data_IF_048364602887
#
_entry.id   IF_048364602887
#
_cell.length_a   1.000
_cell.length_b   1.000
_cell.length_c   1.000
_cell.angle_alpha   90.00
_cell.angle_beta   90.00
_cell.angle_gamma   90.00
#
_symmetry.space_group_name_H-M   'P 1'
#
loop_
_entity.id
_entity.type
_entity.pdbx_description
1 polymer ?
#
# COMPACT_ATOMS: atom_id res chain seq x y z
N UNK A 1 -29.15 -12.02 2.58
CA UNK A 1 -27.02 -12.33 2.83
C UNK A 1 -26.86 -11.57 1.29
N UNK A 2 -26.11 -10.12 1.83
CA UNK A 2 -24.99 -9.97 0.78
C UNK A 2 -24.17 -11.22 0.15
N UNK A 3 -24.33 -11.51 -0.81
CA UNK A 3 -23.41 -12.12 -1.56
C UNK A 3 -22.09 -10.21 -2.28
N UNK A 4 -21.00 -10.41 -1.79
CA UNK A 4 -20.38 -9.48 -2.02
C UNK A 4 -19.54 -10.24 -3.60
N UNK A 5 -19.36 -9.96 -4.78
CA UNK A 5 -18.88 -10.52 -6.02
C UNK A 5 -17.70 -10.34 -5.15
N UNK A 6 -17.18 -9.54 -4.43
CA UNK A 6 -15.34 -9.57 -4.00
C UNK A 6 -14.67 -10.63 -3.33
N UNK A 7 -15.87 -11.56 -2.84
CA UNK A 7 -14.92 -12.58 -1.90
C UNK A 7 -13.82 -13.57 -1.75
N UNK A 8 -13.11 -12.59 -2.99
CA UNK A 8 -11.66 -13.53 -2.81
C UNK A 8 -10.32 -11.96 -2.40
N UNK A 9 -10.67 -11.28 -3.01
CA UNK A 9 -9.50 -9.80 -2.96
C UNK A 9 -9.52 -9.12 -1.49
N UNK A 10 -9.04 -9.69 -0.99
CA UNK A 10 -8.23 -8.98 0.26
C UNK A 10 -6.79 -8.08 -0.02
N UNK A 11 -7.21 -7.04 -0.50
CA UNK A 11 -5.57 -6.12 -0.23
C UNK A 11 -4.72 -6.54 0.90
N UNK A 12 -3.71 -6.90 0.66
CA UNK A 12 -2.96 -6.81 1.60
C UNK A 12 -1.77 -5.78 1.33
N UNK A 13 -0.80 -5.12 2.62
CA UNK A 13 -0.01 -4.32 2.34
C UNK A 13 1.37 -5.13 1.56
N UNK A 14 1.44 -4.66 0.03
CA UNK A 14 2.49 -5.40 -0.93
C UNK A 14 3.74 -4.36 -0.51
N UNK A 15 3.73 -3.37 -0.39
CA UNK A 15 4.92 -3.01 0.44
C UNK A 15 5.30 -2.82 2.07
N UNK A 16 6.44 -2.96 2.14
CA UNK A 16 6.47 -2.78 3.68
C UNK A 16 7.80 -1.95 3.81
N UNK A 17 8.07 -1.43 4.77
CA UNK A 17 9.06 -0.68 5.14
C UNK A 17 9.54 -1.05 6.53
N UNK A 18 11.38 -2.10 6.55
CA UNK A 18 11.51 -1.81 7.88
C UNK A 18 12.52 -0.70 8.32
N UNK A 19 12.03 -0.07 9.47
CA UNK A 19 12.91 1.32 9.89
C UNK A 19 13.26 0.63 11.50
N UNK A 20 14.51 1.36 11.47
CA UNK A 20 15.67 1.00 12.59
C UNK A 20 14.99 1.73 13.84
N UNK A 21 14.67 1.32 15.02
CA UNK A 21 14.52 2.34 16.05
C UNK A 21 15.71 3.04 16.83
N UNK A 22 16.98 2.88 16.50
CA UNK A 22 17.97 3.51 16.86
C UNK A 22 18.88 3.98 15.39
N UNK A 23 20.46 4.43 15.90
CA UNK A 23 21.19 5.05 15.37
C UNK A 23 21.82 4.44 14.02
N UNK A 24 21.84 2.59 14.27
CA UNK A 24 22.20 1.60 13.42
C UNK A 24 21.34 2.01 11.94
N UNK A 25 21.42 1.96 11.06
CA UNK A 25 20.47 1.76 9.72
C UNK A 25 20.72 0.10 9.63
N UNK A 26 19.64 -0.51 9.16
CA UNK A 26 19.55 -1.27 8.36
C UNK A 26 20.07 -1.41 7.10
N UNK A 27 20.04 -0.48 6.20
CA UNK A 27 20.69 -0.09 4.84
C UNK A 27 22.01 -0.80 5.05
N UNK A 28 22.85 -0.24 6.36
CA UNK A 28 24.72 -0.26 6.25
C UNK A 28 25.06 -1.74 6.34
N UNK A 29 24.10 -2.79 6.77
CA UNK A 29 24.44 -4.51 7.00
C UNK A 29 24.89 -4.69 5.47
N UNK A 30 25.51 -5.74 5.03
CA UNK A 30 25.98 -6.66 3.91
C UNK A 30 24.75 -7.40 3.59
N UNK A 31 24.70 -7.04 1.73
CA UNK A 31 23.44 -7.35 1.03
C UNK A 31 23.22 -8.94 1.22
N UNK A 32 24.28 -9.34 1.52
CA UNK A 32 23.97 -10.97 1.70
C UNK A 32 23.70 -11.44 2.75
N UNK A 33 23.75 -10.83 3.75
CA UNK A 33 22.93 -10.82 5.36
C UNK A 33 21.69 -10.36 5.04
N UNK A 34 21.59 -9.27 4.70
CA UNK A 34 19.88 -8.68 4.57
C UNK A 34 19.01 -9.69 3.98
N UNK A 35 19.70 -10.40 2.74
CA UNK A 35 18.90 -11.42 1.91
C UNK A 35 18.57 -12.62 2.75
N UNK A 36 19.72 -13.34 3.35
CA UNK A 36 19.50 -14.39 4.53
C UNK A 36 18.73 -14.48 5.18
N UNK A 37 18.57 -13.18 5.86
CA UNK A 37 17.43 -12.66 7.21
C UNK A 37 15.81 -12.69 6.26
N UNK A 38 15.99 -12.45 5.24
CA UNK A 38 14.80 -12.00 5.15
C UNK A 38 14.33 -13.50 4.25
N UNK A 39 14.77 -13.98 3.51
CA UNK A 39 15.01 -15.23 3.57
C UNK A 39 14.72 -16.37 4.48
N UNK A 40 14.95 -16.47 5.68
CA UNK A 40 14.54 -16.92 7.35
C UNK A 40 14.06 -16.91 7.53
N UNK A 41 12.89 -15.47 7.56
CA UNK A 41 11.69 -14.92 7.77
C UNK A 41 10.25 -15.51 6.95
N UNK A 42 10.96 -15.05 5.40
CA UNK A 42 9.83 -15.12 4.52
C UNK A 42 9.65 -16.29 3.53
N UNK A 43 10.89 -17.05 3.63
CA UNK A 43 11.10 -18.26 3.48
C UNK A 43 11.58 -18.02 1.45
N UNK A 44 11.55 -19.27 0.84
CA UNK A 44 12.22 -19.09 -0.85
C UNK A 44 11.84 -18.28 -1.48
N UNK A 45 10.71 -17.77 -1.22
CA UNK A 45 9.90 -16.71 -2.41
C UNK A 45 10.74 -15.85 -2.74
N UNK A 46 10.93 -15.43 -4.24
CA UNK A 46 11.36 -14.16 -4.16
C UNK A 46 10.67 -12.75 -4.14
N UNK A 47 11.66 -11.88 -3.40
CA UNK A 47 11.17 -10.71 -2.73
C UNK A 47 11.91 -9.89 -3.10
N UNK A 48 11.66 -8.69 -3.42
CA UNK A 48 12.46 -7.14 -3.99
C UNK A 48 12.78 -6.68 -2.95
N UNK A 49 13.67 -6.33 -2.44
CA UNK A 49 14.35 -5.63 -1.61
C UNK A 49 15.10 -4.17 -2.33
N UNK A 50 14.85 -3.43 -1.74
CA UNK A 50 15.44 -1.64 -2.01
C UNK A 50 15.75 -0.84 -0.65
N UNK A 51 17.26 -0.35 -0.78
CA UNK A 51 17.52 0.16 0.37
C UNK A 51 17.17 1.39 -0.34
N UNK A 52 16.40 2.22 1.37
CA UNK A 52 15.86 3.64 0.99
C UNK A 52 17.10 4.88 1.32
N UNK A 53 17.49 5.72 0.72
CA UNK A 53 18.00 6.79 1.31
C UNK A 53 18.24 7.54 2.52
N UNK A 54 16.75 7.06 3.36
CA UNK A 54 16.23 7.25 4.47
C UNK A 54 17.90 6.18 5.37
N UNK A 55 17.80 5.28 4.91
CA UNK A 55 19.01 4.41 5.38
C UNK A 55 17.75 2.88 5.95
N UNK A 56 16.77 2.99 5.48
CA UNK A 56 15.56 2.13 5.47
C UNK A 56 15.40 0.64 4.38
N UNK A 57 14.74 -0.01 4.71
CA UNK A 57 14.62 -1.69 3.51
C UNK A 57 13.50 -1.38 3.57
N UNK A 58 12.99 -1.19 1.87
CA UNK A 58 11.92 -1.02 1.38
C UNK A 58 11.89 -2.81 1.19
N UNK A 59 10.39 -3.58 1.24
CA UNK A 59 10.49 -5.03 0.82
C UNK A 59 9.09 -5.48 0.22
N UNK A 60 9.21 -5.56 -1.02
CA UNK A 60 8.08 -6.04 -1.85
C UNK A 60 7.61 -7.39 -1.78
N UNK A 61 6.49 -7.40 -1.22
CA UNK A 61 6.29 -8.81 -0.88
C UNK A 61 4.86 -9.61 -1.57
N UNK A 62 4.88 -10.86 -2.10
CA UNK A 62 4.53 -12.22 -2.91
C UNK A 62 2.90 -12.12 -2.47
N UNK A 63 2.96 -12.36 -1.20
CA UNK A 63 2.20 -13.05 -0.25
C UNK A 63 1.37 -12.74 0.79
N UNK A 64 -0.07 -12.89 1.39
CA UNK A 64 -0.07 -11.92 2.64
C UNK A 64 0.81 -12.84 3.30
N UNK A 65 0.53 -13.68 3.60
CA UNK A 65 1.20 -14.47 5.07
C UNK A 65 2.79 -14.46 5.32
N UNK A 66 3.13 -13.80 3.89
CA UNK A 66 4.97 -12.84 3.96
C UNK A 66 4.25 -11.86 4.76
N UNK A 67 3.59 -10.87 4.57
CA UNK A 67 3.20 -9.83 5.04
C UNK A 67 3.15 -9.31 6.54
N UNK A 68 2.11 -10.74 7.24
CA UNK A 68 1.77 -11.26 8.18
C UNK A 68 3.50 -11.52 9.18
N UNK A 69 4.16 -12.63 8.56
CA UNK A 69 5.31 -12.45 9.08
C UNK A 69 6.70 -11.48 9.42
N UNK A 70 6.45 -10.69 8.24
CA UNK A 70 7.12 -9.64 8.32
C UNK A 70 6.78 -8.46 9.30
N UNK A 71 5.51 -8.60 9.42
CA UNK A 71 4.87 -7.51 10.44
C UNK A 71 4.97 -7.73 11.76
N UNK A 72 5.50 -8.69 11.78
CA UNK A 72 5.30 -10.01 13.78
C UNK A 72 6.81 -9.49 14.15
N UNK A 73 7.91 -8.75 13.34
CA UNK A 73 8.95 -8.74 13.63
C UNK A 73 9.54 -7.32 14.46
N UNK A 74 10.23 -7.67 15.27
CA UNK A 74 10.48 -6.44 16.24
C UNK A 74 12.23 -6.46 15.86
N UNK A 75 12.64 -7.09 15.67
CA UNK A 75 14.03 -7.45 15.69
C UNK A 75 14.64 -7.76 14.25
N UNK A 76 15.47 -7.11 13.58
CA UNK A 76 16.33 -8.17 12.42
C UNK A 76 18.12 -7.38 12.02
N UNK A 77 18.53 -8.39 11.65
CA UNK A 77 20.08 -8.67 11.98
C UNK A 77 20.29 -7.74 13.73
N UNK A 78 19.96 -8.37 14.55
CA UNK A 78 20.17 -7.85 15.87
C UNK A 78 20.33 -6.24 16.16
N UNK A 79 19.17 -5.84 15.60
CA UNK A 79 18.80 -4.44 15.25
C UNK A 79 17.26 -4.39 15.34
N UNK A 80 17.19 -3.26 16.97
CA UNK A 80 15.18 -3.46 17.18
C UNK A 80 15.16 -2.49 15.72
N UNK A 81 14.03 -3.12 14.99
CA UNK A 81 12.81 -2.45 14.04
C UNK A 81 11.41 -2.42 13.75
N UNK A 82 10.98 -1.40 13.66
CA UNK A 82 9.52 -1.51 12.87
C UNK A 82 9.36 -1.36 11.59
N UNK A 83 7.86 -2.28 11.41
CA UNK A 83 7.51 -2.57 10.27
C UNK A 83 6.61 -2.07 9.77
N UNK A 84 6.32 -0.96 8.73
CA UNK A 84 5.03 -0.16 8.53
C UNK A 84 5.06 -0.43 6.73
N UNK A 85 3.69 -0.26 6.78
CA UNK A 85 3.52 0.12 5.36
C UNK A 85 3.27 1.22 4.34
N UNK A 86 4.12 1.02 3.30
CA UNK A 86 5.04 1.87 2.46
C UNK A 86 3.34 3.05 2.33
N UNK A 87 3.50 4.47 2.82
CA UNK A 87 2.94 5.99 2.41
C UNK A 87 1.94 5.15 1.04
N UNK A 88 2.48 5.30 -0.33
CA UNK A 88 1.95 5.74 -1.62
C UNK A 88 2.38 4.65 -2.43
N UNK A 89 3.17 3.63 -2.31
CA UNK A 89 3.27 2.08 -3.03
C UNK A 89 2.09 1.03 -3.16
N UNK A 90 1.38 1.47 -1.83
CA UNK A 90 0.05 0.62 -1.52
C UNK A 90 -0.93 0.91 -1.73
N UNK A 91 -1.00 2.61 -2.50
CA UNK A 91 -1.78 2.87 -3.08
C UNK A 91 -2.30 3.45 -4.75
N UNK A 92 -3.27 3.58 -5.06
CA UNK A 92 -3.64 4.13 -6.94
C UNK A 92 -4.26 5.24 -6.64
N UNK A 93 -4.14 5.80 -7.54
CA UNK A 93 -5.18 7.13 -7.92
C UNK A 93 -5.64 6.19 -9.49
N UNK A 94 -7.07 6.44 -9.47
CA UNK A 94 -7.78 6.22 -10.96
C UNK A 94 -9.10 7.29 -10.97
N UNK A 95 -9.49 7.10 -12.25
CA UNK A 95 -10.45 7.60 -12.82
C UNK A 95 -11.07 6.58 -13.23
N UNK A 96 -12.94 6.81 -12.64
CA UNK A 96 -13.92 5.95 -13.32
C UNK A 96 -14.82 7.01 -13.89
N UNK A 97 -15.61 6.57 -14.67
CA UNK A 97 -16.57 7.65 -15.06
C UNK A 97 -18.16 6.23 -15.59
N UNK A 98 -18.34 6.84 -14.65
CA UNK A 98 -20.29 6.17 -15.25
C UNK A 98 -21.15 7.10 -14.83
N UNK A 99 -22.83 6.73 -15.36
CA UNK A 99 -23.74 7.53 -15.51
C UNK A 99 -23.80 7.43 -14.24
N UNK A 100 -24.35 5.87 -13.72
CA UNK A 100 -24.84 5.71 -12.49
C UNK A 100 -24.16 6.05 -11.04
N UNK A 101 -22.98 6.53 -11.56
CA UNK A 101 -22.21 7.35 -10.11
C UNK A 101 -22.36 8.94 -9.64
N UNK A 102 -22.98 9.23 -11.23
CA UNK A 102 -23.67 10.50 -10.82
C UNK A 102 -24.96 10.26 -9.80
N UNK A 103 -25.35 9.55 -9.19
CA UNK A 103 -26.03 9.57 -8.15
C UNK A 103 -25.70 9.56 -6.62
N UNK A 104 -24.38 8.73 -6.21
CA UNK A 104 -24.00 8.62 -5.73
C UNK A 104 -23.11 9.46 -4.76
N UNK A 105 -23.02 9.87 -3.51
CA UNK A 105 -22.45 11.14 -2.86
C UNK A 105 -20.72 10.36 -2.26
N UNK A 106 -19.61 11.05 -2.53
CA UNK A 106 -18.25 10.57 -2.63
C UNK A 106 -18.39 9.51 -1.25
N UNK A 107 -18.70 9.64 -0.51
CA UNK A 107 -18.98 9.11 0.86
C UNK A 107 -19.36 7.59 0.95
N UNK A 108 -20.69 7.63 0.26
CA UNK A 108 -21.22 6.25 -0.42
C UNK A 108 -20.32 5.53 -1.46
N UNK A 109 -20.16 6.20 -1.81
CA UNK A 109 -18.74 5.77 -3.10
C UNK A 109 -17.26 5.10 -2.00
N UNK A 110 -16.62 5.87 -0.70
CA UNK A 110 -16.36 4.70 -0.02
C UNK A 110 -16.28 4.31 0.84
N UNK A 111 -17.69 3.78 1.07
CA UNK A 111 -18.12 3.16 2.00
C UNK A 111 -18.52 1.74 1.16
N UNK A 112 -19.38 1.72 0.19
CA UNK A 112 -19.98 0.62 -0.48
C UNK A 112 -19.13 -0.10 -1.19
N UNK A 113 -17.36 0.70 -1.82
CA UNK A 113 -16.80 0.01 -2.25
C UNK A 113 -15.52 0.15 -1.80
N UNK A 114 -15.45 -1.89 -1.46
CA UNK A 114 -13.97 -2.26 -1.06
C UNK A 114 -13.20 -2.02 -1.76
N UNK A 115 -11.79 -1.49 -1.17
CA UNK A 115 -11.01 -1.21 -1.55
C UNK A 115 -10.32 0.52 -2.34
N UNK A 116 -11.68 1.21 -1.74
CA UNK A 116 -11.49 2.71 -2.37
C UNK A 116 -11.21 3.53 -0.83
N UNK A 117 -10.29 4.19 -0.62
CA UNK A 117 -9.91 5.38 0.65
C UNK A 117 -10.18 6.78 0.43
N UNK A 118 -10.58 7.13 -0.97
CA UNK A 118 -10.74 8.28 -0.89
C UNK A 118 -11.36 8.59 -2.10
N UNK A 119 -12.77 9.02 -2.48
CA UNK A 119 -13.22 9.45 -3.76
C UNK A 119 -13.51 10.95 -3.45
N UNK A 120 -13.36 11.46 -4.84
CA UNK A 120 -13.66 12.86 -5.28
C UNK A 120 -14.15 13.02 -6.61
N UNK A 121 -15.23 13.74 -7.02
CA UNK A 121 -15.95 14.51 -7.90
C UNK A 121 -14.55 15.42 -8.63
N UNK A 122 -14.85 15.17 -10.09
CA UNK A 122 -13.61 15.61 -10.62
C UNK A 122 -14.08 16.93 -11.13
N UNK A 123 -13.73 18.23 -11.46
CA UNK A 123 -14.24 19.66 -11.41
C UNK A 123 -13.70 19.93 -12.64
N UNK A 124 -14.43 21.24 -13.31
CA UNK A 124 -13.71 21.41 -14.57
C UNK A 124 -13.72 23.34 -14.27
N UNK A 125 -12.92 23.63 -14.44
CA UNK A 125 -12.53 25.02 -14.52
C UNK A 125 -13.27 25.63 -15.71
N UNK A 126 -14.08 26.52 -15.95
CA UNK A 126 -14.27 27.36 -16.77
C UNK A 126 -14.42 29.28 -16.65
N UNK A 127 -13.49 29.61 -16.49
CA UNK A 127 -13.07 31.25 -16.03
C UNK A 127 -12.67 31.39 -14.93
N UNK A 128 -13.33 31.94 -13.79
CA UNK A 128 -13.29 31.76 -12.48
C UNK A 128 -14.27 30.79 -11.84
N UNK A 129 -14.97 30.34 -12.69
CA UNK A 129 -15.86 29.04 -11.77
C UNK A 129 -15.35 27.63 -12.09
N UNK A 130 -15.51 27.02 -10.96
CA UNK A 130 -15.53 25.82 -10.86
C UNK A 130 -16.42 24.52 -10.97
N UNK A 131 -17.20 24.14 -12.30
CA UNK A 131 -18.21 23.37 -12.57
C UNK A 131 -18.00 21.81 -12.39
N UNK A 132 -18.89 21.33 -12.00
CA UNK A 132 -18.81 19.40 -11.64
C UNK A 132 -18.74 19.20 -13.28
N UNK A 133 -17.97 17.87 -13.50
CA UNK A 133 -18.25 17.73 -14.95
C UNK A 133 -19.77 17.13 -14.89
N UNK A 134 -20.79 17.76 -15.41
CA UNK A 134 -21.87 17.00 -16.39
C UNK A 134 -21.63 16.09 -17.41
N UNK A 135 -22.13 15.24 -17.75
CA UNK A 135 -22.16 14.39 -18.84
C UNK A 135 -23.63 14.38 -19.22
N UNK A 136 -24.28 15.16 -19.26
CA UNK A 136 -25.91 15.27 -19.46
C UNK A 136 -25.41 16.29 -20.90
N UNK A 137 -24.80 16.15 -22.18
CA UNK A 137 -25.56 16.74 -22.82
C UNK A 137 -26.30 15.79 -24.02
#
# INVERSE_FOLDING_TARGET
MSVSPFAGWSPFKKFLVISSKGSAKVADRAPFKIHRELKSILGDETIEVTKLGSGDLMVKLKSNDQAKKLGAIAMFLDIPVTVSPHKSLNSSKGVICSRDLGYCSEEEIVEELSGVTHARRIKVRRGEDKIQTDWSS
#
